data_IF_446971530853
#
_entry.id   IF_446971530853
#
_cell.length_a   1.000
_cell.length_b   1.000
_cell.length_c   1.000
_cell.angle_alpha   90.00
_cell.angle_beta   90.00
_cell.angle_gamma   90.00
#
_symmetry.space_group_name_H-M   'P 1'
#
loop_
_entity.id
_entity.type
_entity.pdbx_description
1 polymer ?
#
# COMPACT_ATOMS: atom_id res chain seq x y z
N UNK A 1 13.69 12.90 -15.94
CA UNK A 1 12.40 12.15 -16.32
C UNK A 1 11.80 11.56 -15.14
N UNK A 2 12.51 11.35 -14.05
CA UNK A 2 11.72 9.90 -12.66
C UNK A 2 11.26 11.46 -11.85
N UNK A 3 11.41 12.61 -11.71
CA UNK A 3 10.35 13.45 -11.17
C UNK A 3 8.90 13.51 -11.72
N UNK A 4 8.67 13.49 -12.80
CA UNK A 4 7.54 13.35 -13.78
C UNK A 4 7.09 11.97 -13.29
N UNK A 5 7.59 10.87 -13.51
CA UNK A 5 7.38 9.21 -13.05
C UNK A 5 6.64 9.26 -11.37
N UNK A 6 7.74 10.26 -10.50
CA UNK A 6 7.52 9.98 -8.69
C UNK A 6 6.34 10.65 -9.15
N UNK A 7 5.99 11.68 -9.12
CA UNK A 7 5.27 12.47 -9.26
C UNK A 7 3.62 12.03 -9.40
N UNK A 8 3.87 11.04 -10.72
CA UNK A 8 3.06 10.06 -11.44
C UNK A 8 2.71 8.81 -10.33
N UNK A 9 3.26 8.14 -9.54
CA UNK A 9 3.43 7.80 -8.25
C UNK A 9 2.67 8.40 -7.85
N UNK A 10 2.51 9.43 -7.00
CA UNK A 10 1.89 9.59 -6.20
C UNK A 10 0.65 10.20 -6.89
N UNK A 11 0.71 10.80 -7.37
CA UNK A 11 -1.11 10.57 -8.40
C UNK A 11 -1.78 9.66 -8.11
N UNK A 12 -0.94 8.66 -8.96
CA UNK A 12 -1.57 7.17 -8.72
C UNK A 12 -2.40 6.73 -6.97
N UNK A 13 -1.64 7.00 -6.46
CA UNK A 13 -1.85 6.63 -4.55
C UNK A 13 -2.44 7.58 -3.95
N UNK A 14 -2.87 8.67 -4.61
CA UNK A 14 -4.13 9.79 -4.37
C UNK A 14 -4.93 9.25 -5.17
N UNK A 15 -5.33 8.95 -6.07
CA UNK A 15 -6.35 8.51 -7.30
C UNK A 15 -6.88 7.43 -6.31
N UNK A 16 -6.06 6.54 -6.19
CA UNK A 16 -6.28 5.11 -5.25
C UNK A 16 -6.91 5.55 -4.29
N UNK A 17 -6.71 6.06 -3.01
CA UNK A 17 -7.47 6.33 -1.85
C UNK A 17 -8.39 6.78 -2.14
N UNK A 18 -8.47 8.05 -3.03
CA UNK A 18 -9.46 8.52 -3.16
C UNK A 18 -11.02 7.65 -3.93
N UNK A 19 -10.66 6.63 -5.00
CA UNK A 19 -11.24 5.60 -5.29
C UNK A 19 -12.08 4.93 -4.15
N UNK A 20 -10.96 4.54 -3.15
CA UNK A 20 -11.39 3.21 -1.94
C UNK A 20 -12.64 4.40 -1.26
N UNK A 21 -12.02 5.60 -0.82
CA UNK A 21 -13.24 6.04 0.26
C UNK A 21 -14.48 5.99 -0.41
N UNK A 22 -14.62 7.01 -1.68
CA UNK A 22 -15.17 7.24 -2.49
C UNK A 22 -16.31 5.73 -2.89
N UNK A 23 -16.00 4.70 -3.37
CA UNK A 23 -16.78 3.40 -2.90
C UNK A 23 -17.00 3.31 -2.43
N UNK A 24 -16.61 2.88 -0.91
CA UNK A 24 -16.70 2.86 0.43
C UNK A 24 -18.19 3.37 0.61
N UNK A 25 -17.81 5.22 0.82
CA UNK A 25 -18.80 6.11 1.08
C UNK A 25 -20.12 5.49 0.33
N UNK A 26 -20.19 5.58 -1.12
CA UNK A 26 -21.32 4.46 -2.07
C UNK A 26 -22.07 3.26 -1.65
N UNK A 27 -21.02 2.47 -1.10
CA UNK A 27 -21.47 1.14 -0.46
C UNK A 27 -21.74 1.21 0.36
N UNK A 28 -21.41 1.82 2.01
CA UNK A 28 -22.29 2.00 2.71
C UNK A 28 -23.71 2.97 2.77
N UNK A 29 -23.74 3.96 1.75
CA UNK A 29 -25.23 4.66 1.43
C UNK A 29 -26.10 3.54 0.85
N UNK A 30 -25.44 2.72 0.38
CA UNK A 30 -26.60 1.76 -0.58
C UNK A 30 -27.04 0.57 -0.01
N UNK A 31 -26.33 0.63 1.74
CA UNK A 31 -26.60 -0.63 2.58
C UNK A 31 -25.76 -2.10 2.15
N UNK A 32 -24.98 -2.06 1.20
CA UNK A 32 -24.36 -2.95 0.54
C UNK A 32 -23.25 -3.65 1.53
N UNK A 33 -22.64 -2.70 2.50
CA UNK A 33 -21.65 -2.94 3.60
C UNK A 33 -22.45 -2.02 4.81
N UNK A 34 -21.98 -2.83 5.95
CA UNK A 34 -22.68 -2.10 7.17
C UNK A 34 -21.57 -0.63 7.41
N UNK A 35 -22.54 -0.17 7.78
CA UNK A 35 -22.58 1.43 8.31
C UNK A 35 -21.47 1.82 9.75
N UNK A 36 -20.28 1.21 9.85
CA UNK A 36 -19.55 1.78 10.43
C UNK A 36 -18.75 3.37 10.81
N UNK A 37 -18.96 3.82 11.82
CA UNK A 37 -18.75 5.52 12.37
C UNK A 37 -17.76 6.24 11.01
N UNK A 38 -18.12 7.42 10.93
CA UNK A 38 -17.20 8.20 9.75
C UNK A 38 -15.83 7.68 9.81
N UNK A 39 -15.33 7.21 8.38
CA UNK A 39 -14.29 6.77 7.91
C UNK A 39 -13.34 5.50 8.71
N UNK A 40 -13.29 4.43 7.72
CA UNK A 40 -11.97 4.00 7.64
C UNK A 40 -12.14 2.57 7.87
N UNK A 41 -11.88 1.97 6.73
CA UNK A 41 -10.79 0.81 6.55
C UNK A 41 -10.00 0.40 7.70
N UNK A 42 -10.56 -0.92 8.22
CA UNK A 42 -9.68 -1.66 9.35
C UNK A 42 -10.18 -1.39 10.90
N UNK A 43 -10.61 0.26 11.07
CA UNK A 43 -10.41 0.98 12.12
C UNK A 43 -9.37 1.61 12.09
N UNK A 44 -8.80 1.69 10.95
CA UNK A 44 -6.91 2.50 11.18
C UNK A 44 -7.15 4.08 10.60
N UNK A 45 -7.39 4.77 11.71
CA UNK A 45 -8.05 6.45 11.37
C UNK A 45 -6.76 7.14 10.92
N UNK A 46 -5.44 6.94 11.09
CA UNK A 46 -4.00 7.36 11.43
C UNK A 46 -3.34 7.12 10.03
N UNK A 47 -3.54 5.93 10.38
CA UNK A 47 -2.60 4.85 9.17
C UNK A 47 -3.29 4.76 7.65
N UNK A 48 -4.64 5.27 7.41
CA UNK A 48 -5.06 5.95 6.01
C UNK A 48 -5.28 7.15 5.54
N UNK A 49 -5.21 7.91 6.87
CA UNK A 49 -5.14 9.27 6.58
C UNK A 49 -4.05 9.43 6.18
N UNK A 50 -2.53 9.27 7.21
CA UNK A 50 -1.30 9.97 6.79
C UNK A 50 -0.67 8.71 6.22
N UNK A 51 -0.27 7.82 6.88
CA UNK A 51 0.19 6.72 6.04
C UNK A 51 0.19 6.83 4.70
N UNK A 52 -0.84 6.05 4.39
CA UNK A 52 -1.50 5.54 2.28
C UNK A 52 -1.26 6.78 1.78
N UNK A 53 -1.60 8.14 2.19
CA UNK A 53 -2.18 9.31 1.79
C UNK A 53 -1.17 10.10 1.60
N UNK A 54 0.02 10.26 2.33
CA UNK A 54 1.15 11.03 2.88
C UNK A 54 2.37 10.03 2.46
N UNK A 55 2.50 9.09 3.45
CA UNK A 55 4.01 8.80 3.60
C UNK A 55 4.33 7.54 2.70
N UNK A 56 3.16 7.23 2.38
CA UNK A 56 3.59 5.78 1.11
C UNK A 56 3.21 6.23 -0.08
N UNK A 57 2.64 7.82 -0.27
CA UNK A 57 2.98 8.60 -1.08
C UNK A 57 4.84 9.10 -1.64
N UNK A 58 5.27 9.42 -0.40
CA UNK A 58 6.57 9.77 -0.50
C UNK A 58 7.40 8.81 -0.69
N UNK A 59 7.06 7.38 -0.11
CA UNK A 59 7.82 6.39 -0.25
C UNK A 59 7.95 5.79 -2.06
N UNK A 60 6.66 5.66 -2.01
CA UNK A 60 6.38 5.54 -4.01
C UNK A 60 7.14 6.77 -4.83
N UNK A 61 7.19 7.83 -4.61
CA UNK A 61 7.99 8.84 -5.41
C UNK A 61 9.41 8.54 -5.00
N UNK A 62 9.75 8.14 -3.96
CA UNK A 62 11.22 8.25 -3.51
C UNK A 62 11.86 7.31 -5.03
N UNK A 63 10.82 6.13 -4.56
CA UNK A 63 10.84 4.21 -4.93
C UNK A 63 11.38 4.77 -6.45
N UNK A 64 10.39 5.54 -7.09
CA UNK A 64 9.77 5.17 -8.63
C UNK A 64 10.95 6.21 -9.32
N UNK A 65 11.27 7.42 -8.23
CA UNK A 65 12.37 8.20 -8.97
C UNK A 65 13.86 8.04 -8.65
N UNK A 66 13.89 7.26 -7.89
CA UNK A 66 15.50 6.32 -7.80
C UNK A 66 15.60 5.59 -9.38
N UNK A 67 14.69 4.03 -8.94
CA UNK A 67 14.36 3.87 -10.42
C UNK A 67 14.63 3.93 -11.77
N UNK A 68 13.91 4.98 -11.98
CA UNK A 68 13.87 5.94 -13.18
C UNK A 68 14.99 6.73 -13.69
N UNK A 69 15.54 7.44 -12.53
CA UNK A 69 16.32 8.75 -12.58
C UNK A 69 18.14 8.23 -12.66
N UNK A 70 18.08 7.69 -11.74
CA UNK A 70 19.49 6.90 -11.55
C UNK A 70 20.06 5.88 -12.36
N UNK A 71 18.96 4.06 -11.81
CA UNK A 71 19.16 2.99 -11.48
C UNK A 71 18.08 1.96 -11.90
N UNK A 72 17.17 1.83 -13.07
CA UNK A 72 16.73 1.30 -13.35
C UNK A 72 17.42 -0.29 -13.32
N UNK A 73 16.10 -1.11 -12.73
CA UNK A 73 16.41 -2.71 -12.10
C UNK A 73 16.52 -3.30 -13.36
N UNK A 74 17.58 -4.21 -12.93
CA UNK A 74 17.64 -5.55 -14.41
C UNK A 74 16.15 -5.90 -14.32
N UNK A 75 15.78 -6.13 -15.66
CA UNK A 75 14.47 -6.70 -15.75
C UNK A 75 14.16 -8.51 -14.92
N UNK A 76 14.67 -9.05 -14.88
CA UNK A 76 14.89 -10.11 -14.08
C UNK A 76 14.22 -9.80 -12.77
N UNK A 77 15.21 -9.11 -11.94
CA UNK A 77 14.48 -7.88 -10.69
C UNK A 77 12.84 -8.11 -10.47
N UNK A 78 12.64 -6.99 -11.56
CA UNK A 78 11.74 -6.82 -11.75
C UNK A 78 10.40 -7.84 -11.86
N UNK A 79 11.02 -9.00 -12.53
CA UNK A 79 10.02 -9.94 -12.84
C UNK A 79 9.88 -10.58 -11.51
N UNK A 80 10.83 -10.71 -10.63
CA UNK A 80 11.08 -11.24 -9.73
C UNK A 80 10.10 -10.53 -8.26
N UNK A 81 10.10 -9.37 -8.18
CA UNK A 81 9.45 -8.11 -7.68
C UNK A 81 7.94 -8.10 -7.64
N UNK A 82 8.08 -8.70 -9.61
CA UNK A 82 6.44 -8.07 -9.39
C UNK A 82 5.72 -9.92 -9.04
N UNK A 83 6.22 -10.84 -9.47
CA UNK A 83 5.58 -12.28 -8.91
C UNK A 83 5.49 -12.39 -7.33
N UNK A 84 6.75 -12.24 -6.58
CA UNK A 84 6.22 -12.17 -5.21
C UNK A 84 5.27 -11.17 -5.01
N UNK A 85 5.33 -10.02 -5.02
CA UNK A 85 4.19 -9.28 -5.19
C UNK A 85 2.84 -9.58 -5.18
N UNK A 86 2.37 -10.21 -6.26
CA UNK A 86 1.20 -10.81 -6.54
C UNK A 86 1.15 -11.85 -5.48
N UNK A 87 2.44 -13.19 -5.49
CA UNK A 87 1.76 -14.10 -4.64
C UNK A 87 1.47 -13.68 -3.15
N UNK A 88 2.26 -12.66 -2.79
CA UNK A 88 1.50 -11.84 -1.27
C UNK A 88 0.79 -11.59 -1.50
N UNK A 89 0.03 -10.53 -1.92
CA UNK A 89 -1.24 -10.15 -2.85
C UNK A 89 -2.30 -11.61 -2.30
N UNK A 90 -1.78 -12.20 -3.70
CA UNK A 90 -2.52 -13.33 -3.63
C UNK A 90 -3.21 -14.11 -1.56
N UNK A 91 -2.11 -14.66 -1.10
CA UNK A 91 -1.76 -15.07 0.17
C UNK A 91 -2.96 -14.39 0.94
N UNK A 92 -2.61 -13.06 0.96
CA UNK A 92 -3.23 -12.06 2.54
C UNK A 92 -4.85 -12.22 1.73
N UNK A 93 -5.10 -12.17 0.32
CA UNK A 93 -6.91 -12.21 -0.33
C UNK A 93 -6.82 -13.67 0.42
N UNK A 94 -6.14 -14.45 0.10
CA UNK A 94 -6.94 -16.15 0.90
C UNK A 94 -7.14 -15.80 2.43
N UNK A 95 -6.06 -15.56 2.72
CA UNK A 95 -6.33 -15.48 4.60
C UNK A 95 -7.35 -14.56 5.21
N UNK A 96 -8.02 -13.40 4.16
CA UNK A 96 -8.96 -12.43 4.14
C UNK A 96 -10.21 -13.21 3.89
N UNK A 97 -9.94 -13.95 3.05
CA UNK A 97 -11.29 -14.83 2.35
C UNK A 97 -11.63 -16.06 3.70
N UNK A 98 -10.87 -16.59 4.65
CA UNK A 98 -10.75 -17.29 5.30
C UNK A 98 -11.54 -17.06 6.59
N UNK A 99 -12.48 -18.61 7.51
CA UNK A 99 -13.52 -18.40 7.76
C UNK A 99 -13.36 -17.54 9.77
N UNK A 100 -12.14 -17.37 10.14
CA UNK A 100 -11.39 -16.59 11.09
C UNK A 100 -11.34 -15.32 10.88
N UNK A 101 -11.41 -14.63 9.39
CA UNK A 101 -11.39 -13.17 9.38
C UNK A 101 -12.62 -12.49 10.01
N UNK A 102 -12.55 -11.24 11.02
CA UNK A 102 -13.38 -10.46 11.04
C UNK A 102 -13.73 -9.89 10.24
N UNK A 103 -15.13 -9.44 9.91
CA UNK A 103 -15.31 -8.73 8.91
C UNK A 103 -15.36 -6.73 8.80
N UNK A 104 -14.93 -6.75 7.45
CA UNK A 104 -14.67 -5.17 7.50
C UNK A 104 -14.99 -4.62 5.87
N UNK A 105 -14.90 -3.78 5.46
CA UNK A 105 -15.54 -2.83 4.58
C UNK A 105 -15.59 -3.59 2.80
N UNK A 106 -14.16 -4.57 3.21
CA UNK A 106 -13.48 -5.53 1.66
C UNK A 106 -14.05 -6.91 1.95
N UNK A 107 -13.92 -7.29 3.07
CA UNK A 107 -14.22 -8.74 3.46
C UNK A 107 -15.77 -8.64 4.26
N UNK A 108 -17.10 -7.90 4.00
CA UNK A 108 -18.46 -7.61 4.14
C UNK A 108 -18.71 -9.34 5.05
N UNK A 109 -18.60 -10.53 4.41
CA UNK A 109 -18.99 -11.33 4.89
C UNK A 109 -17.87 -12.03 4.76
N UNK A 110 -17.53 -13.88 4.93
CA UNK A 110 -16.99 -14.26 4.81
C UNK A 110 -17.07 -15.52 3.20
N UNK A 111 -16.11 -15.63 2.88
CA UNK A 111 -16.03 -15.86 1.19
C UNK A 111 -16.48 -14.52 0.32
N UNK A 112 -17.02 -13.63 0.91
CA UNK A 112 -17.65 -12.14 -0.08
C UNK A 112 -16.58 -11.29 -0.07
N UNK A 113 -16.29 -10.77 -1.39
CA UNK A 113 -15.21 -9.49 -1.72
C UNK A 113 -16.57 -8.16 -2.32
N UNK A 114 -16.25 -7.19 -1.12
CA UNK A 114 -16.77 -5.89 -1.98
C UNK A 114 -16.41 -5.45 -3.10
N UNK A 115 -17.09 -4.59 -3.80
CA UNK A 115 -16.13 -3.48 -4.29
C UNK A 115 -14.99 -2.89 -4.15
N UNK A 116 -15.33 -2.22 -2.98
CA UNK A 116 -13.82 -1.70 -2.35
C UNK A 116 -12.72 -2.95 -1.66
N UNK A 117 -12.82 -3.86 -1.34
CA UNK A 117 -12.40 -5.39 -1.93
C UNK A 117 -11.39 -5.53 -2.93
N UNK A 118 -12.04 -5.29 -4.06
CA UNK A 118 -11.93 -5.48 -5.47
C UNK A 118 -10.34 -4.34 -5.62
N UNK A 119 -11.38 -3.64 -5.66
CA UNK A 119 -9.94 -2.08 -6.08
C UNK A 119 -8.97 -2.18 -4.92
N UNK A 120 -9.05 -2.24 -3.86
CA UNK A 120 -8.09 -2.46 -2.48
C UNK A 120 -6.68 -3.62 -3.51
N UNK A 121 -7.60 -5.06 -3.85
CA UNK A 121 -6.82 -5.92 -4.00
C UNK A 121 -5.59 -5.26 -5.45
N UNK A 122 -6.07 -4.91 -6.01
CA UNK A 122 -5.55 -4.16 -6.61
C UNK A 122 -4.51 -2.98 -6.41
N UNK A 123 -4.71 -2.32 -5.94
CA UNK A 123 -3.61 -1.26 -5.07
C UNK A 123 -3.21 -1.98 -4.32
N UNK A 124 -3.22 -3.22 -3.40
CA UNK A 124 -2.26 -3.54 -2.63
C UNK A 124 -1.48 -4.70 -2.79
N UNK A 125 -1.93 -5.37 -3.99
CA UNK A 125 -0.55 -5.48 -5.49
C UNK A 125 0.04 -4.75 -5.89
N UNK A 126 -0.49 -3.46 -6.47
CA UNK A 126 0.61 -2.29 -6.33
C UNK A 126 1.52 -2.20 -5.97
N UNK A 127 1.15 -1.78 -4.62
CA UNK A 127 1.90 -1.53 -3.43
C UNK A 127 3.22 -2.47 -2.53
N UNK A 128 2.43 -3.33 -3.22
CA UNK A 128 3.58 -4.70 -2.80
C UNK A 128 4.47 -4.66 -3.81
N UNK A 129 4.12 -4.79 -5.14
CA UNK A 129 5.19 -4.75 -5.83
C UNK A 129 6.51 -3.70 -6.47
N UNK A 130 5.96 -2.48 -5.57
CA UNK A 130 6.71 -0.90 -5.69
C UNK A 130 7.35 -1.44 -4.03
N UNK A 131 7.30 -2.15 -3.20
CA UNK A 131 7.60 -1.80 -1.99
C UNK A 131 8.54 -2.95 -2.11
N UNK A 132 8.47 -4.37 -2.98
CA UNK A 132 9.35 -5.04 -3.18
C UNK A 132 10.91 -4.77 -3.46
N UNK A 133 10.29 -3.73 -4.90
CA UNK A 133 11.19 -3.05 -5.64
C UNK A 133 12.49 -1.76 -4.66
N UNK A 134 11.59 -1.58 -3.82
CA UNK A 134 11.97 -0.61 -3.00
C UNK A 134 13.22 -1.52 -2.08
N UNK A 135 12.72 -2.57 -2.07
CA UNK A 135 13.42 -3.27 -0.78
C UNK A 135 14.19 -3.74 -1.65
N UNK A 136 14.31 -4.75 -3.24
CA UNK A 136 15.39 -4.71 -3.48
C UNK A 136 16.81 -3.66 -4.01
N UNK A 137 16.22 -2.64 -4.43
CA UNK A 137 16.87 -1.02 -4.20
C UNK A 137 18.01 -0.90 -3.22
N UNK A 138 17.56 -1.25 -1.78
CA UNK A 138 18.41 -0.83 -0.81
C UNK A 138 19.31 -2.41 -0.74
N UNK A 139 19.05 -3.31 -1.05
CA UNK A 139 19.73 -4.42 -0.68
C UNK A 139 21.08 -4.36 -1.72
N UNK A 140 20.88 -3.79 -3.27
CA UNK A 140 21.32 -3.95 -3.73
C UNK A 140 22.51 -2.53 -3.92
N UNK A 141 22.27 -1.35 -2.61
CA UNK A 141 23.16 -0.78 -2.16
C UNK A 141 23.77 -0.53 -1.02
N UNK A 142 23.37 -1.97 -0.41
CA UNK A 142 24.04 -2.56 1.14
C UNK A 142 25.11 -3.70 -0.05
N UNK A 143 24.95 -4.13 -1.22
CA UNK A 143 25.91 -4.99 -1.47
C UNK A 143 27.06 -4.35 -2.52
N UNK A 144 27.18 -3.21 -2.60
CA UNK A 144 28.08 -2.35 -2.86
C UNK A 144 27.48 -2.02 -4.56
N UNK A 145 26.89 -2.64 -5.08
CA UNK A 145 26.54 -2.86 -6.23
C UNK A 145 26.03 -1.85 -6.91
N UNK A 146 25.10 -1.01 -6.17
CA UNK A 146 24.89 0.04 -6.69
C UNK A 146 24.73 1.41 -5.35
N UNK A 147 25.28 2.65 -6.08
CA UNK A 147 25.60 4.27 -4.81
C UNK A 147 24.17 4.21 -4.20
N UNK A 148 24.53 5.21 -3.08
CA UNK A 148 23.25 5.83 -2.28
C UNK A 148 22.83 6.54 -3.02
N UNK A 149 21.43 6.84 -2.82
CA UNK A 149 20.72 7.74 -3.54
C UNK A 149 20.17 8.61 -1.71
N UNK A 150 20.16 9.67 -2.01
CA UNK A 150 20.07 11.08 -0.89
C UNK A 150 17.87 10.61 -0.71
N UNK A 151 17.43 9.95 -2.11
CA UNK A 151 15.77 9.97 -1.92
C UNK A 151 15.78 8.69 -0.86
N UNK A 152 16.73 8.03 -0.74
CA UNK A 152 16.29 6.65 -0.25
C UNK A 152 16.32 6.33 1.20
N UNK A 153 16.90 8.15 1.47
CA UNK A 153 16.82 8.18 3.09
C UNK A 153 15.62 8.81 3.56
N UNK A 154 14.83 9.77 2.51
CA UNK A 154 13.43 10.65 2.17
C UNK A 154 12.57 9.03 2.52
N UNK A 155 12.36 7.71 1.34
CA UNK A 155 11.93 6.73 1.56
C UNK A 155 11.95 6.37 2.80
N UNK A 156 12.83 6.13 4.17
CA UNK A 156 13.04 5.31 5.17
C UNK A 156 12.64 6.27 6.12
N UNK A 157 12.50 7.40 5.92
CA UNK A 157 12.01 8.76 7.43
C UNK A 157 10.28 8.68 6.61
N UNK A 158 10.25 8.20 5.65
CA UNK A 158 8.85 8.00 5.18
C UNK A 158 8.19 6.85 5.72
N UNK A 159 8.43 5.67 5.49
CA UNK A 159 8.24 4.56 5.99
C UNK A 159 8.29 4.43 7.03
N UNK A 160 9.88 5.02 8.15
CA UNK A 160 9.10 5.27 9.42
C UNK A 160 8.14 5.65 10.00
N UNK A 161 7.81 6.72 9.57
CA UNK A 161 6.05 7.75 9.73
C UNK A 161 4.94 6.43 9.23
N UNK A 162 5.07 5.92 8.37
CA UNK A 162 4.40 4.86 7.96
C UNK A 162 3.75 4.27 9.16
N UNK A 163 4.87 2.78 9.06
CA UNK A 163 4.80 2.15 10.43
C UNK A 163 4.33 3.14 11.64
N UNK A 164 4.98 4.26 12.09
CA UNK A 164 4.31 4.90 12.86
C UNK A 164 2.78 4.79 13.04
N UNK A 165 2.60 5.41 11.84
CA UNK A 165 0.81 5.44 12.09
C UNK A 165 0.04 4.03 12.23
N UNK A 166 0.69 3.36 11.60
CA UNK A 166 0.06 1.45 11.83
C UNK A 166 0.11 1.23 13.69
N UNK A 167 1.44 1.93 14.04
CA UNK A 167 1.22 1.42 15.24
C UNK A 167 0.15 2.10 16.43
N UNK A 168 0.17 3.25 15.94
CA UNK A 168 -0.79 4.24 16.57
C UNK A 168 -2.01 4.21 16.55
N UNK A 169 -2.41 3.29 15.34
CA UNK A 169 -4.10 2.77 15.22
C UNK A 169 -3.96 1.21 15.97
N UNK A 170 -2.89 0.62 16.12
CA UNK A 170 -2.88 -0.68 17.09
C UNK A 170 -3.36 -0.24 17.99
N UNK A 171 -2.21 0.45 19.17
CA UNK A 171 -2.40 0.71 20.27
C UNK A 171 -3.72 1.70 20.68
N UNK A 172 -4.10 2.18 19.82
CA UNK A 172 -5.67 2.62 20.03
C UNK A 172 -6.35 1.70 20.67
N UNK A 173 -6.18 0.67 20.21
CA UNK A 173 -7.80 -0.93 20.34
C UNK A 173 -8.09 -0.45 19.42
N UNK A 174 -8.00 0.01 17.97
CA UNK A 174 -8.78 -0.12 16.49
C UNK A 174 -8.29 -1.42 16.34
N UNK A 175 -7.48 -2.44 16.81
CA UNK A 175 -7.17 -3.82 15.80
C UNK A 175 -7.73 -4.62 17.37
N UNK A 176 -8.65 -4.98 17.65
CA UNK A 176 -9.60 -6.08 18.14
C UNK A 176 -9.85 -7.53 16.86
N UNK A 177 -8.34 -8.10 17.09
CA UNK A 177 -8.13 -9.44 16.50
C UNK A 177 -9.72 -10.51 17.07
#
# INVERSE_FOLDING_TARGET
>A
MGIFIGALAVVLNFLFVFLLLSSERRSVAKGTIPPRGEILYLQDLNFFKWGDRWFLSIMDFAIAFVLVERWPLPIWVVTVCFLVGIAWTALWHRIYLGPRQIPNSLYPYIGVVSLVGRIHLAYFAAQYILGFMGIAMVVLMIMGERQWSPAVFVAFVAGFGYFATLISDFVAERYRL
#
